data_IF_796514905166
#
_entry.id   IF_796514905166
#
_cell.length_a   1.000
_cell.length_b   1.000
_cell.length_c   1.000
_cell.angle_alpha   90.00
_cell.angle_beta   90.00
_cell.angle_gamma   90.00
#
_symmetry.space_group_name_H-M   'P 1'
#
loop_
_entity.id
_entity.type
_entity.pdbx_description
1 polymer ?
#
# COMPACT_ATOMS: atom_id res chain seq x y z
N UNK A 1 -8.07 -15.31 1.40
CA UNK A 1 -9.30 -14.50 2.24
C UNK A 1 -9.64 -13.40 1.14
N UNK A 2 -10.96 -13.46 0.48
CA UNK A 2 -11.66 -12.46 -0.16
C UNK A 2 -12.35 -11.14 0.53
N UNK A 3 -12.43 -10.36 0.43
CA UNK A 3 -12.60 -9.31 1.43
C UNK A 3 -13.43 -8.78 1.52
N UNK A 4 -14.05 -8.84 3.16
CA UNK A 4 -15.25 -8.57 3.43
C UNK A 4 -16.28 -7.21 2.82
N UNK A 5 -16.93 -6.76 2.24
CA UNK A 5 -17.49 -5.53 1.08
C UNK A 5 -18.54 -5.36 2.71
N UNK A 6 -19.63 -5.90 2.91
CA UNK A 6 -19.88 -5.08 4.18
C UNK A 6 -19.15 -3.96 5.49
N UNK A 7 -18.16 -4.86 5.61
CA UNK A 7 -17.01 -4.81 6.52
C UNK A 7 -16.19 -3.43 6.00
N UNK A 8 -15.55 -3.43 4.97
CA UNK A 8 -14.72 -2.48 4.37
C UNK A 8 -15.20 -1.77 2.98
N UNK A 9 -16.35 -1.18 3.06
CA UNK A 9 -17.14 -0.74 2.09
C UNK A 9 -16.64 0.17 0.98
N UNK A 10 -15.45 0.91 1.72
CA UNK A 10 -14.73 2.07 1.30
C UNK A 10 -13.52 1.86 1.13
N UNK A 11 -12.50 1.00 1.70
CA UNK A 11 -11.78 -0.15 1.20
C UNK A 11 -11.59 -0.79 -0.21
N UNK A 12 -12.90 -1.44 -0.42
CA UNK A 12 -13.42 -2.18 -1.32
C UNK A 12 -13.01 -0.99 -2.95
N UNK A 13 -13.12 -0.01 -2.14
CA UNK A 13 -13.15 1.39 -3.73
C UNK A 13 -11.55 1.48 -4.15
N UNK A 14 -10.82 1.27 -3.51
CA UNK A 14 -9.72 1.17 -3.77
C UNK A 14 -8.79 0.12 -3.30
N UNK A 15 -8.56 -0.68 -4.62
CA UNK A 15 -7.52 -1.87 -4.97
C UNK A 15 -6.78 -1.36 -6.12
N UNK A 16 -6.43 -0.53 -6.24
CA UNK A 16 -5.58 0.52 -6.56
C UNK A 16 -5.00 1.98 -6.82
N UNK A 17 -3.77 2.44 -7.43
CA UNK A 17 -3.57 4.02 -7.01
C UNK A 17 -4.59 4.94 -7.70
N UNK A 18 -4.68 4.15 -8.70
CA UNK A 18 -6.03 4.88 -9.64
C UNK A 18 -6.85 5.30 -8.84
N UNK A 19 -8.04 3.56 -8.51
CA UNK A 19 -9.16 4.07 -7.95
C UNK A 19 -9.24 4.86 -6.57
N UNK A 20 -8.15 4.87 -6.21
CA UNK A 20 -7.60 5.43 -4.38
C UNK A 20 -7.47 6.99 -5.18
N UNK A 21 -6.79 7.56 -6.24
CA UNK A 21 -6.96 8.57 -6.78
C UNK A 21 -8.66 9.35 -7.42
N UNK A 22 -9.54 8.38 -7.32
CA UNK A 22 -10.56 8.73 -8.13
C UNK A 22 -11.69 8.79 -6.84
N UNK A 23 -11.29 8.91 -5.51
CA UNK A 23 -12.34 8.97 -4.60
C UNK A 23 -11.98 10.43 -4.14
N UNK A 24 -13.09 11.02 -3.58
CA UNK A 24 -13.51 12.01 -3.07
C UNK A 24 -12.21 12.79 -1.87
N UNK A 25 -11.98 13.35 -1.64
CA UNK A 25 -10.85 14.02 0.05
C UNK A 25 -11.35 13.56 1.20
N UNK A 26 -12.91 13.99 1.16
CA UNK A 26 -13.72 13.75 2.52
C UNK A 26 -13.60 12.11 3.00
N UNK A 27 -13.65 11.24 1.44
CA UNK A 27 -13.72 10.06 2.38
C UNK A 27 -12.11 9.45 2.87
N UNK A 28 -11.05 10.00 2.41
CA UNK A 28 -9.97 8.85 2.51
C UNK A 28 -9.69 9.04 4.13
N UNK A 29 -10.24 9.86 5.35
CA UNK A 29 -10.38 9.59 6.58
C UNK A 29 -11.12 8.35 6.58
N UNK A 30 -12.16 8.13 6.76
CA UNK A 30 -12.96 6.63 6.40
C UNK A 30 -11.78 5.31 6.39
N UNK A 31 -11.44 5.73 4.57
CA UNK A 31 -10.60 4.85 4.37
C UNK A 31 -9.01 4.38 5.09
N UNK A 32 -8.73 5.19 5.36
CA UNK A 32 -7.82 5.15 6.58
C UNK A 32 -7.72 4.22 7.92
N UNK A 33 -9.49 4.84 8.59
CA UNK A 33 -9.77 3.88 9.39
C UNK A 33 -10.19 2.17 9.04
N UNK A 34 -10.88 1.74 7.95
CA UNK A 34 -11.27 0.68 7.17
C UNK A 34 -9.29 0.13 7.04
N UNK A 35 -8.31 0.74 6.57
CA UNK A 35 -7.31 0.14 6.27
C UNK A 35 -7.00 -0.21 7.48
N UNK A 36 -6.46 0.75 8.58
CA UNK A 36 -6.13 0.01 10.12
C UNK A 36 -6.79 -0.87 9.92
N UNK A 37 -8.19 -1.01 10.13
CA UNK A 37 -8.95 -1.87 10.80
C UNK A 37 -8.48 -3.71 10.05
N UNK A 38 -8.59 -3.68 8.70
CA UNK A 38 -8.19 -4.43 7.89
C UNK A 38 -7.02 -5.45 7.97
N UNK A 39 -5.86 -4.19 8.02
CA UNK A 39 -4.32 -4.65 8.60
C UNK A 39 -4.47 -5.42 10.05
N UNK A 40 -5.07 -4.85 11.04
CA UNK A 40 -5.30 -5.64 12.31
C UNK A 40 -5.91 -7.08 12.50
N UNK A 41 -7.15 -7.08 11.48
CA UNK A 41 -7.57 -7.97 11.18
C UNK A 41 -6.38 -9.52 10.39
N UNK A 42 -6.43 -8.84 9.35
CA UNK A 42 -5.31 -9.66 8.12
C UNK A 42 -3.69 -10.37 8.85
N UNK A 43 -3.24 -9.63 9.53
CA UNK A 43 -1.42 -9.81 10.43
C UNK A 43 -1.92 -9.92 11.87
N UNK A 44 -3.16 -10.05 12.50
CA UNK A 44 -3.32 -10.85 13.77
C UNK A 44 -2.67 -12.17 14.30
N UNK A 45 -2.99 -13.01 13.15
CA UNK A 45 -2.64 -14.53 13.25
C UNK A 45 -1.39 -14.52 13.08
N UNK A 46 -0.48 -13.28 12.47
CA UNK A 46 1.23 -13.37 12.25
C UNK A 46 1.84 -12.52 13.47
N UNK A 47 2.77 -13.47 13.90
CA UNK A 47 4.18 -12.73 14.89
C UNK A 47 5.09 -11.61 14.32
N UNK A 48 4.82 -10.50 14.96
CA UNK A 48 5.76 -9.37 14.70
C UNK A 48 5.44 -8.39 13.37
N UNK A 49 6.10 -6.83 13.90
CA UNK A 49 5.72 -5.68 13.34
C UNK A 49 4.91 -5.41 12.62
N UNK A 50 3.78 -5.83 12.55
CA UNK A 50 2.34 -4.62 11.96
C UNK A 50 1.66 -3.66 12.49
N UNK A 51 2.57 -3.11 13.92
CA UNK A 51 2.57 -1.72 14.35
C UNK A 51 3.47 -0.44 13.92
N UNK A 52 4.37 -0.88 13.00
CA UNK A 52 4.96 0.01 12.01
C UNK A 52 4.10 0.45 11.18
N UNK A 53 3.21 -0.71 10.17
CA UNK A 53 2.32 -0.66 9.20
C UNK A 53 1.53 0.17 9.36
N UNK A 54 0.56 0.20 10.61
CA UNK A 54 -0.43 0.85 11.24
C UNK A 54 0.03 2.30 11.48
N UNK A 55 1.19 3.10 12.14
CA UNK A 55 1.68 4.20 11.82
C UNK A 55 1.82 4.59 10.43
N UNK A 56 1.80 3.57 9.25
CA UNK A 56 1.77 3.97 7.97
C UNK A 56 0.65 4.41 7.44
N UNK A 57 -0.03 4.16 7.89
CA UNK A 57 -1.68 4.19 7.28
C UNK A 57 -2.06 5.43 6.45
N UNK A 58 -1.99 6.60 6.93
CA UNK A 58 -2.25 7.87 6.60
C UNK A 58 -1.71 8.28 5.40
N UNK A 59 0.13 8.22 6.05
CA UNK A 59 0.95 8.73 5.30
C UNK A 59 0.93 7.97 3.40
N UNK A 60 0.84 6.42 3.64
CA UNK A 60 0.49 5.43 2.11
C UNK A 60 -0.26 5.87 1.64
N UNK A 61 -2.00 6.34 2.24
CA UNK A 61 -2.54 7.12 1.76
C UNK A 61 -2.56 8.32 0.96
N UNK A 62 -1.98 8.78 1.75
CA UNK A 62 -1.84 10.41 1.40
C UNK A 62 -0.60 10.10 -0.15
N UNK A 63 0.57 9.17 -0.04
CA UNK A 63 1.64 9.13 -1.05
C UNK A 63 0.98 8.53 -2.39
N UNK A 64 -0.19 7.87 -2.17
CA UNK A 64 -0.69 7.33 -3.26
C UNK A 64 -1.84 8.29 -3.82
N UNK A 65 -2.06 8.88 -3.24
CA UNK A 65 -3.22 9.90 -3.72
C UNK A 65 -2.62 11.31 -4.31
N UNK A 66 -1.31 11.58 -3.97
CA UNK A 66 -0.61 13.10 -4.35
C UNK A 66 -0.23 12.03 -5.64
N UNK A 67 1.02 11.39 -5.66
CA UNK A 67 1.93 10.61 -6.41
C UNK A 67 0.92 9.96 -7.12
N UNK A 68 1.10 10.11 -8.55
CA UNK A 68 1.37 9.17 -9.78
C UNK A 68 1.77 7.64 -10.20
N UNK A 69 1.12 6.89 -9.29
CA UNK A 69 1.78 5.43 -8.94
C UNK A 69 1.46 4.68 -9.96
N UNK A 70 2.18 3.83 -10.52
CA UNK A 70 3.65 3.63 -10.48
C UNK A 70 4.51 4.06 -11.59
N UNK A 71 4.32 5.36 -12.26
CA UNK A 71 5.01 6.04 -13.00
C UNK A 71 5.87 7.09 -11.92
N UNK A 72 5.63 7.73 -10.68
CA UNK A 72 6.47 7.81 -9.53
C UNK A 72 6.61 6.92 -8.81
N UNK A 73 8.05 6.73 -8.64
CA UNK A 73 8.56 5.65 -7.77
C UNK A 73 8.67 5.90 -6.71
N UNK A 74 7.69 5.32 -5.30
CA UNK A 74 7.84 5.20 -4.11
C UNK A 74 8.77 4.36 -3.62
N UNK A 75 9.32 4.70 -2.40
CA UNK A 75 10.73 3.83 -2.01
C UNK A 75 10.23 3.95 -0.31
N UNK A 76 9.61 2.71 0.33
CA UNK A 76 10.14 2.00 1.38
C UNK A 76 11.32 1.49 1.86
N UNK A 77 11.60 2.32 3.02
CA UNK A 77 13.33 1.94 3.60
C UNK A 77 12.99 0.41 4.06
N UNK A 78 12.56 0.37 4.87
CA UNK A 78 11.55 -0.81 5.75
C UNK A 78 10.89 -1.68 4.84
N UNK A 79 10.73 -2.78 4.85
CA UNK A 79 9.33 -3.42 3.88
C UNK A 79 8.20 -3.65 4.79
N UNK A 80 8.74 -4.00 6.14
CA UNK A 80 7.75 -4.27 7.45
C UNK A 80 6.62 -2.86 7.36
N UNK A 81 7.04 -1.74 7.44
CA UNK A 81 5.21 -0.94 7.45
C UNK A 81 5.13 -0.88 5.76
N UNK A 82 5.55 -0.81 4.75
CA UNK A 82 4.77 -1.28 3.64
C UNK A 82 3.61 -2.33 3.50
N UNK A 83 2.60 -2.52 4.69
CA UNK A 83 1.84 -3.32 4.53
C UNK A 83 0.69 -3.11 3.84
N UNK A 84 0.08 -1.19 4.36
CA UNK A 84 -0.87 -0.37 3.81
C UNK A 84 -0.26 -0.17 2.44
N UNK A 85 0.46 0.32 1.51
CA UNK A 85 1.38 0.23 0.43
C UNK A 85 0.86 -1.10 -0.11
N UNK A 86 1.34 -2.54 -0.30
CA UNK A 86 0.46 -3.67 -0.30
C UNK A 86 -0.78 -3.77 -0.86
N UNK A 87 -1.68 -3.38 0.07
CA UNK A 87 -2.73 -3.59 0.34
C UNK A 87 -3.38 -2.63 -0.62
N UNK A 88 -3.11 -1.69 -1.10
CA UNK A 88 -3.43 -0.54 -2.01
C UNK A 88 -2.67 -0.29 -3.59
N UNK A 89 -2.14 -1.72 -3.71
CA UNK A 89 -1.41 -1.97 -4.57
C UNK A 89 -1.72 -3.27 -5.48
N UNK A 90 -2.89 -3.40 -5.26
CA UNK A 90 -3.54 -4.76 -5.87
C UNK A 90 -2.91 -6.38 -5.16
N UNK A 91 -2.12 -6.28 -4.31
CA UNK A 91 -1.66 -7.29 -3.48
C UNK A 91 -2.24 -7.97 -2.18
N UNK A 92 -3.83 -7.11 -1.91
CA UNK A 92 -4.72 -7.00 -0.53
C UNK A 92 -4.45 -9.26 -0.30
N UNK A 93 -5.30 -9.05 -1.45
CA UNK A 93 -5.82 -10.79 -0.80
C UNK A 93 -4.55 -11.58 -0.93
N UNK A 94 -3.15 -11.10 -1.13
CA UNK A 94 -2.31 -12.16 -0.95
C UNK A 94 -1.17 -11.64 0.42
N UNK A 95 -2.14 -10.75 1.16
CA UNK A 95 -1.24 -10.48 2.58
C UNK A 95 -1.60 -11.46 3.75
N UNK A 96 -2.55 -12.23 3.47
CA UNK A 96 -2.64 -13.58 4.24
C UNK A 96 -1.32 -14.51 4.33
N UNK A 97 -1.07 -14.44 3.05
CA UNK A 97 0.31 -15.85 2.53
C UNK A 97 1.93 -14.79 3.13
N UNK A 98 1.72 -13.79 3.76
CA UNK A 98 3.19 -12.85 4.02
C UNK A 98 3.77 -13.60 4.59
N UNK A 99 4.98 -13.82 4.90
CA UNK A 99 6.24 -14.74 5.54
C UNK A 99 5.94 -16.50 5.61
N UNK A 100 4.85 -17.09 4.49
CA UNK A 100 4.74 -18.29 4.40
C UNK A 100 6.16 -18.62 3.30
N UNK A 101 6.05 -19.89 3.27
CA UNK A 101 6.95 -19.68 2.21
C UNK A 101 6.31 -20.11 0.98
N UNK A 102 6.56 -19.18 -0.60
CA UNK A 102 6.29 -19.37 -1.59
C UNK A 102 4.90 -17.88 -1.81
N UNK A 103 4.73 -17.59 -0.14
CA UNK A 103 3.57 -16.33 -0.17
C UNK A 103 4.39 -15.19 -0.55
N UNK A 104 3.10 -14.00 -0.08
CA UNK A 104 3.50 -12.64 -0.71
C UNK A 104 5.52 -12.53 0.35
N UNK A 105 5.97 -12.24 -0.12
CA UNK A 105 7.50 -11.82 0.47
C UNK A 105 7.18 -10.36 1.39
N UNK A 106 8.52 -10.02 2.28
CA UNK A 106 8.16 -8.67 2.70
C UNK A 106 8.89 -7.74 1.80
N UNK A 107 9.95 -8.53 1.25
CA UNK A 107 10.81 -7.45 0.04
C UNK A 107 10.79 -7.76 -1.01
N UNK A 108 10.75 -6.71 -2.21
CA UNK A 108 10.58 -7.59 -3.28
C UNK A 108 11.21 -8.47 -3.42
N UNK A 109 10.58 -9.70 -4.43
CA UNK A 109 11.39 -10.23 -4.93
C UNK A 109 10.41 -10.80 -6.35
N UNK A 110 11.83 -10.81 -7.19
CA UNK A 110 11.56 -11.40 -8.66
C UNK A 110 10.86 -10.15 -10.04
N UNK A 111 11.81 -10.39 -10.94
CA UNK A 111 11.27 -9.02 -11.93
C UNK A 111 9.90 -8.69 -12.61
N UNK A 112 9.06 -8.97 -11.75
CA UNK A 112 7.65 -8.53 -12.37
C UNK A 112 6.78 -7.56 -10.82
N UNK A 113 7.43 -6.98 -10.14
CA UNK A 113 7.48 -6.27 -8.81
C UNK A 113 8.06 -4.42 -9.93
N UNK A 114 7.21 -4.37 -10.25
CA UNK A 114 7.24 -2.77 -10.77
C UNK A 114 6.98 -1.80 -9.85
N UNK A 115 7.37 -2.14 -8.68
CA UNK A 115 7.25 -1.02 -7.41
C UNK A 115 8.43 -1.62 -6.28
N UNK A 116 9.76 -1.52 -6.74
CA UNK A 116 10.65 -1.95 -5.72
C UNK A 116 11.01 -0.89 -4.77
N UNK A 117 11.18 -1.41 -3.64
CA UNK A 117 11.50 -0.96 -2.15
C UNK A 117 13.18 -0.89 -2.45
N UNK A 118 13.96 -0.05 -2.78
CA UNK A 118 15.65 0.75 -2.17
C UNK A 118 15.65 1.67 -2.20
N UNK A 119 16.47 2.34 -0.98
CA UNK A 119 16.86 3.38 -0.85
C UNK A 119 17.47 4.92 -1.27
N UNK A 120 17.09 5.73 -1.67
CA UNK A 120 17.00 7.24 -1.84
C UNK A 120 16.89 8.08 -3.02
N UNK A 121 16.02 8.67 -2.97
CA UNK A 121 14.90 9.76 -3.13
C UNK A 121 13.90 9.32 -4.14
N UNK A 122 12.82 10.69 -4.36
CA UNK A 122 11.74 10.25 -4.87
C UNK A 122 12.94 10.81 -6.29
N UNK A 123 12.91 9.84 -7.35
CA UNK A 123 13.24 9.70 -8.59
C UNK A 123 12.19 9.95 -9.57
N UNK A 124 12.54 11.16 -10.10
CA UNK A 124 11.28 11.91 -11.27
C UNK A 124 12.08 11.26 -12.61
N UNK A 125 11.43 10.85 -13.91
CA UNK A 125 12.88 10.37 -14.53
C UNK A 125 12.52 12.23 -15.20
N UNK A 126 13.85 12.50 -15.90
CA UNK A 126 14.69 13.29 -16.01
C UNK A 126 13.41 14.34 -17.03
N UNK A 127 12.82 13.95 -17.98
CA UNK A 127 11.87 14.95 -18.70
C UNK A 127 10.79 15.52 -18.33
N UNK A 128 11.28 16.09 -16.75
CA UNK A 128 9.93 16.94 -16.50
C UNK A 128 10.64 18.27 -15.45
N UNK A 129 11.60 18.34 -15.89
CA UNK A 129 12.11 19.73 -15.20
C UNK A 129 12.57 20.67 -16.08
N UNK A 130 11.65 21.32 -17.00
CA UNK A 130 11.38 22.62 -17.41
C UNK A 130 9.91 22.84 -16.89
N UNK A 131 9.35 23.89 -16.36
CA UNK A 131 8.41 24.63 -15.80
C UNK A 131 7.03 23.42 -14.79
N UNK A 132 7.44 23.84 -13.97
CA UNK A 132 5.93 23.89 -13.10
C UNK A 132 6.08 23.62 -11.67
#
# INVERSE_FOLDING_TARGET
MTLDIAKYPTLALANTPDELRSLPRDILPKLCDELRTYLLNSVSHSSGHFASGLGAVELTVALHYVYNTPFDHLIWDVGHQAYPHKILTGRREKLPTIRQKGGLHLSPGGKKANMTCFLSAIVRPPSVLAWV
#
